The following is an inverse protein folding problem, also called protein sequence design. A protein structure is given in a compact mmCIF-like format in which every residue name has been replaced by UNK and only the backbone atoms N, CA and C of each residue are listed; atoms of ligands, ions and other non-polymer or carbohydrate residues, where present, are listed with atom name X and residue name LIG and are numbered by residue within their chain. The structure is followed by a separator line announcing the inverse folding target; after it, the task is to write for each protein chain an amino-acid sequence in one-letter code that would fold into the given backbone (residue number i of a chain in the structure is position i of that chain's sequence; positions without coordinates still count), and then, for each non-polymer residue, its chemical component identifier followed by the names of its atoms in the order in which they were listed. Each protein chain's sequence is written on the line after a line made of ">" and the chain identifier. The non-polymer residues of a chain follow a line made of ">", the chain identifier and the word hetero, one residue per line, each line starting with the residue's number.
data_IF_567578148963
#
_entry.id   IF_567578148963
#
_cell.length_a   1.000
_cell.length_b   1.000
_cell.length_c   1.000
_cell.angle_alpha   90.00
_cell.angle_beta   90.00
_cell.angle_gamma   90.00
#
_symmetry.space_group_name_H-M   'P 1'
#
loop_
_entity.id
_entity.type
_entity.pdbx_description
1 polymer ?
#
# COMPACT_ATOMS: atom_id res chain seq x y z
N UNK A 1 -18.32 -2.83 -14.14
CA UNK A 1 -18.00 -3.52 -13.28
C UNK A 1 -16.43 -4.05 -13.17
N UNK A 2 -15.59 -3.78 -12.05
CA UNK A 2 -14.18 -4.10 -12.25
C UNK A 2 -13.99 -5.48 -11.72
N UNK A 3 -13.22 -5.90 -12.16
CA UNK A 3 -12.44 -7.40 -12.56
C UNK A 3 -11.41 -7.50 -11.43
N UNK A 4 -11.62 -8.00 -10.05
CA UNK A 4 -10.14 -8.10 -9.73
C UNK A 4 -9.55 -8.97 -10.14
N UNK A 5 -7.77 -8.31 -10.36
CA UNK A 5 -6.85 -8.96 -11.18
C UNK A 5 -5.60 -9.84 -10.52
N UNK A 6 -6.12 -9.90 -9.48
CA UNK A 6 -5.19 -10.14 -7.78
C UNK A 6 -5.48 -11.84 -8.05
N UNK A 7 -4.60 -12.49 -8.04
CA UNK A 7 -4.42 -14.21 -8.11
C UNK A 7 -2.96 -14.42 -7.19
N UNK A 8 -3.57 -14.86 -5.89
CA UNK A 8 -2.42 -15.38 -4.82
C UNK A 8 -1.53 -16.67 -5.56
N UNK A 9 -0.46 -16.95 -5.75
CA UNK A 9 0.57 -17.01 -7.11
C UNK A 9 0.81 -16.52 -8.18
N UNK A 10 0.30 -16.25 -8.56
CA UNK A 10 0.51 -15.13 -9.89
C UNK A 10 1.11 -13.92 -9.56
N UNK A 11 1.31 -13.43 -11.27
CA UNK A 11 2.13 -11.89 -11.23
C UNK A 11 0.80 -10.91 -10.68
N UNK A 12 1.23 -10.27 -9.79
CA UNK A 12 0.69 -8.84 -9.42
C UNK A 12 0.59 -8.01 -10.62
N UNK A 13 -0.49 -7.32 -10.50
CA UNK A 13 -0.73 -6.50 -11.75
C UNK A 13 0.39 -5.22 -11.91
N UNK A 14 0.89 -4.99 -12.87
CA UNK A 14 1.92 -3.77 -12.84
C UNK A 14 1.44 -2.56 -13.24
N UNK A 15 1.71 -1.65 -12.74
CA UNK A 15 1.45 -0.27 -12.68
C UNK A 15 2.50 0.82 -12.91
N UNK A 16 1.95 1.89 -13.26
CA UNK A 16 3.38 3.31 -12.86
C UNK A 16 2.17 4.35 -12.56
N UNK A 17 2.91 4.82 -11.41
CA UNK A 17 2.06 5.77 -10.96
C UNK A 17 3.23 7.17 -10.34
N UNK A 18 2.57 8.75 -10.83
CA UNK A 18 3.62 9.49 -9.99
C UNK A 18 3.86 9.15 -8.42
N UNK A 19 5.11 8.86 -8.08
CA UNK A 19 5.99 8.94 -6.31
C UNK A 19 6.02 10.27 -5.83
N UNK A 20 6.15 10.41 -4.17
CA UNK A 20 6.70 11.52 -3.57
C UNK A 20 8.20 11.86 -3.73
N UNK A 21 8.93 10.77 -4.47
CA UNK A 21 10.25 11.20 -4.83
C UNK A 21 10.43 12.01 -5.88
N UNK A 22 9.37 12.70 -7.10
CA UNK A 22 9.78 13.64 -7.89
C UNK A 22 9.68 12.71 -8.96
N UNK A 23 9.49 11.38 -8.89
CA UNK A 23 9.76 10.55 -10.18
C UNK A 23 7.94 9.40 -9.94
N UNK A 24 7.81 9.01 -11.65
CA UNK A 24 7.26 7.97 -11.69
C UNK A 24 7.57 6.81 -11.45
N UNK A 25 6.89 5.88 -10.67
CA UNK A 25 6.99 4.50 -9.86
C UNK A 25 6.26 3.25 -10.41
N UNK A 26 7.32 2.54 -11.55
CA UNK A 26 7.00 1.10 -11.99
C UNK A 26 6.91 -0.08 -10.47
N UNK A 27 5.47 -0.87 -10.23
CA UNK A 27 6.04 -1.86 -9.53
C UNK A 27 7.10 -2.85 -9.73
N UNK A 28 7.26 -2.63 -11.23
CA UNK A 28 8.12 -3.85 -12.05
C UNK A 28 9.72 -3.24 -11.59
N UNK A 29 9.84 -2.10 -11.53
CA UNK A 29 10.95 -1.72 -11.16
C UNK A 29 11.86 -1.85 -9.74
N UNK A 30 11.27 -2.64 -8.79
CA UNK A 30 11.32 -3.49 -7.53
C UNK A 30 12.04 -4.99 -7.87
N UNK A 31 11.96 -5.36 -8.98
CA UNK A 31 12.29 -6.60 -9.03
C UNK A 31 13.49 -7.12 -8.33
N UNK A 32 13.49 -8.22 -7.66
CA UNK A 32 15.41 -8.19 -6.59
C UNK A 32 14.48 -7.85 -5.24
N UNK A 33 13.30 -7.62 -4.99
CA UNK A 33 13.04 -7.38 -3.71
C UNK A 33 11.60 -7.51 -3.40
N UNK A 34 11.16 -7.91 -2.29
CA UNK A 34 9.36 -7.57 -1.78
C UNK A 34 9.13 -6.70 -1.73
N UNK A 35 7.84 -6.57 -2.18
CA UNK A 35 7.29 -5.32 -1.71
C UNK A 35 6.04 -5.35 -1.07
N UNK A 36 5.87 -4.67 0.26
CA UNK A 36 4.54 -4.67 1.01
C UNK A 36 4.02 -3.00 0.38
N UNK A 37 2.73 -3.35 -0.43
CA UNK A 37 1.82 -2.43 -0.94
C UNK A 37 0.68 -2.25 -0.26
N UNK A 38 0.81 -1.04 0.44
CA UNK A 38 -0.49 -1.12 0.90
C UNK A 38 -1.39 0.44 0.72
N UNK A 39 -2.55 0.08 0.34
CA UNK A 39 -3.78 1.20 -0.10
C UNK A 39 -4.30 1.57 1.14
N UNK A 40 -4.32 2.60 1.36
CA UNK A 40 -5.23 3.67 2.38
C UNK A 40 -6.08 4.78 1.88
N UNK A 41 -7.11 4.87 2.82
CA UNK A 41 -8.14 5.87 1.95
C UNK A 41 -7.85 7.57 1.97
N UNK A 42 -6.80 8.06 2.60
CA UNK A 42 -6.51 9.38 3.06
C UNK A 42 -5.42 9.98 3.66
N UNK A 43 -4.31 10.73 3.21
CA UNK A 43 -3.10 11.42 4.23
C UNK A 43 -3.79 11.76 5.29
N UNK A 44 -3.21 12.33 6.05
CA UNK A 44 -3.14 12.97 7.43
C UNK A 44 -4.51 12.53 8.15
N UNK A 45 -5.45 11.80 7.68
CA UNK A 45 -6.38 11.12 8.44
C UNK A 45 -5.96 10.05 9.87
N UNK A 46 -6.59 10.28 11.23
CA UNK A 46 -6.18 9.59 12.29
C UNK A 46 -5.45 8.08 12.22
N UNK A 47 -6.12 6.94 11.08
CA UNK A 47 -6.00 5.52 10.84
C UNK A 47 -4.63 5.43 10.08
N UNK A 48 -4.79 5.88 9.24
CA UNK A 48 -3.79 6.26 7.99
C UNK A 48 -2.54 6.84 8.55
N UNK A 49 -2.32 7.62 9.70
CA UNK A 49 -1.48 8.34 10.36
C UNK A 49 -1.04 7.52 11.22
N UNK A 50 -1.49 6.62 12.03
CA UNK A 50 -1.31 5.62 12.86
C UNK A 50 -0.37 4.32 11.80
N UNK A 51 -1.33 3.97 10.85
CA UNK A 51 -0.47 2.89 10.05
C UNK A 51 0.93 3.09 9.19
N UNK A 52 0.80 4.83 8.85
CA UNK A 52 2.00 4.81 8.56
C UNK A 52 2.99 5.21 9.32
N UNK A 53 2.81 5.25 10.68
CA UNK A 53 3.94 5.71 11.92
C UNK A 53 4.39 4.45 11.68
N UNK A 54 3.28 3.40 12.07
CA UNK A 54 3.54 1.83 12.48
C UNK A 54 4.65 1.48 11.44
N UNK A 55 4.28 1.58 10.10
CA UNK A 55 5.39 0.96 8.70
C UNK A 55 6.83 1.97 9.19
N UNK A 56 6.92 3.15 9.74
CA UNK A 56 8.04 3.90 9.87
C UNK A 56 8.96 3.27 10.83
N UNK A 57 8.05 2.88 12.12
CA UNK A 57 8.88 2.78 12.84
C UNK A 57 9.38 0.90 13.32
N UNK A 58 8.94 0.27 11.76
CA UNK A 58 9.94 -1.12 12.10
C UNK A 58 10.43 -1.04 10.41
N UNK A 59 10.86 0.40 10.09
CA UNK A 59 11.06 0.45 7.93
C UNK A 59 12.61 -0.44 8.20
N UNK A 60 13.25 -0.26 9.34
CA UNK A 60 14.60 -1.37 9.37
C UNK A 60 14.75 -2.03 9.47
N UNK A 61 13.91 -2.54 9.60
CA UNK A 61 13.47 -4.07 10.16
C UNK A 61 13.18 -4.90 8.69
N UNK A 62 11.71 -4.16 8.33
CA UNK A 62 11.61 -4.22 6.86
C UNK A 62 12.51 -4.56 5.76
N UNK A 63 13.72 -3.14 5.71
CA UNK A 63 14.69 -3.39 4.73
C UNK A 63 15.34 -4.32 5.02
N UNK A 64 15.76 -4.40 6.44
CA UNK A 64 16.32 -6.56 6.65
C UNK A 64 16.24 -7.62 6.35
N UNK A 65 14.79 -7.77 5.56
CA UNK A 65 14.83 -8.64 4.79
C UNK A 65 14.16 -8.26 3.00
N UNK A 66 14.81 -7.71 3.39
CA UNK A 66 14.75 -7.00 1.16
C UNK A 66 13.73 -6.77 1.07
N UNK A 67 13.10 -6.08 1.77
CA UNK A 67 11.37 -5.88 1.49
C UNK A 67 11.17 -4.02 1.57
N UNK A 68 10.57 -3.72 0.43
CA UNK A 68 10.18 -2.13 0.41
C UNK A 68 9.01 -1.91 0.57
N UNK A 69 8.58 -0.44 1.09
CA UNK A 69 7.26 -0.83 1.46
C UNK A 69 6.66 0.83 1.04
N UNK A 70 5.62 0.65 -0.10
CA UNK A 70 4.57 1.48 -0.79
C UNK A 70 3.43 2.06 -0.26
N UNK A 71 3.36 2.74 -0.33
CA UNK A 71 1.77 3.31 -0.13
C UNK A 71 1.10 4.14 -0.93
N UNK A 72 -0.16 3.49 -1.43
CA UNK A 72 -1.04 4.03 -2.56
C UNK A 72 -2.62 4.86 -1.98
N UNK A 73 -2.58 5.99 -2.14
CA UNK A 73 -3.88 6.84 -2.23
C UNK A 73 -4.42 7.12 -2.95
N UNK A 74 -5.47 7.63 -3.40
CA UNK A 74 -5.78 8.91 -4.26
C UNK A 74 -5.60 10.32 -4.09
N UNK A 75 -4.89 10.60 -2.89
CA UNK A 75 -4.56 11.71 -2.80
C UNK A 75 -3.47 12.51 -3.61
N UNK A 76 -3.55 13.95 -4.09
CA UNK A 76 -2.25 13.95 -4.99
C UNK A 76 -1.07 14.44 -4.40
N UNK A 77 0.46 14.26 -4.93
CA UNK A 77 1.43 14.29 -4.37
C UNK A 77 1.51 15.38 -3.22
N UNK A 78 0.86 16.79 -3.52
CA UNK A 78 1.60 17.70 -2.58
C UNK A 78 0.91 17.08 -1.30
N UNK A 79 0.08 16.36 -0.96
CA UNK A 79 -0.71 15.92 0.31
C UNK A 79 0.36 14.87 0.70
N UNK A 80 0.86 14.16 -0.11
CA UNK A 80 1.52 12.87 0.39
C UNK A 80 3.09 13.61 1.00
N UNK A 81 3.39 14.54 0.44
CA UNK A 81 4.53 15.23 0.76
C UNK A 81 3.87 16.43 2.30
N UNK A 82 3.03 16.72 2.46
CA UNK A 82 2.84 17.13 3.70
C UNK A 82 2.93 16.05 4.92
N UNK A 83 2.02 14.95 4.32
CA UNK A 83 1.75 13.88 5.30
C UNK A 83 3.50 13.05 5.34
N UNK A 84 4.26 13.10 4.46
CA UNK A 84 5.73 12.91 4.56
C UNK A 84 6.51 13.27 5.70
N UNK A 85 6.39 14.67 5.59
CA UNK A 85 6.88 15.62 6.06
C UNK A 85 6.89 15.94 7.64
N UNK A 86 4.93 15.44 7.87
CA UNK A 86 4.74 15.59 9.13
C UNK A 86 5.51 14.53 9.70
N UNK A 87 5.33 13.33 9.39
CA UNK A 87 5.68 12.24 10.22
C UNK A 87 7.10 11.74 9.99
N UNK A 88 7.91 12.10 9.10
CA UNK A 88 9.55 11.73 8.91
C UNK A 88 9.10 10.26 8.55
N UNK A 89 7.97 10.48 7.33
CA UNK A 89 8.09 8.73 6.35
C UNK A 89 9.67 8.35 5.48
N UNK A 90 9.65 7.26 5.83
CA UNK A 90 11.05 7.18 5.46
C UNK A 90 10.52 5.90 3.90
N UNK A 91 9.83 6.36 3.10
CA UNK A 91 9.04 5.34 2.32
C UNK A 91 8.22 6.42 1.48
N UNK A 92 8.18 5.95 0.12
CA UNK A 92 7.67 6.41 -0.90
C UNK A 92 5.61 6.31 -0.59
N UNK A 93 5.36 7.73 -1.18
CA UNK A 93 3.39 7.13 -1.61
C UNK A 93 3.14 7.61 -2.40
N UNK A 94 2.29 7.17 -3.13
CA UNK A 94 2.04 6.91 -4.39
C UNK A 94 1.10 7.45 -4.47
N UNK A 95 0.58 8.69 -6.02
CA UNK A 95 -0.64 9.08 -6.01
C UNK A 95 -1.36 8.46 -7.24
N UNK A 96 -2.42 7.75 -6.78
CA UNK A 96 -3.89 7.41 -7.93
C UNK A 96 -4.90 8.00 -7.87
N UNK A 97 -4.76 9.38 -8.02
CA UNK A 97 -5.72 10.29 -7.91
C UNK A 97 -7.16 9.93 -8.47
N UNK A 98 -6.57 8.83 -9.64
CA UNK A 98 -7.54 8.44 -10.61
C UNK A 98 -8.47 7.52 -10.22
N UNK A 99 -8.10 6.47 -9.20
CA UNK A 99 -8.29 5.36 -8.50
C UNK A 99 -7.89 3.87 -9.60
N UNK A 100 -7.67 4.28 -10.40
CA UNK A 100 -7.04 3.02 -11.42
C UNK A 100 -6.56 1.97 -10.86
N UNK A 101 -5.74 2.01 -10.41
CA UNK A 101 -4.73 1.09 -9.46
C UNK A 101 -5.69 0.28 -8.59
N UNK A 102 -6.29 1.41 -7.57
CA UNK A 102 -7.31 0.47 -6.57
C UNK A 102 -8.27 -0.21 -7.55
N UNK A 103 -8.55 0.29 -8.21
CA UNK A 103 -9.79 -0.69 -9.11
C UNK A 103 -9.00 -1.78 -9.75
N UNK A 104 -7.67 -1.47 -10.28
CA UNK A 104 -7.25 -3.04 -10.50
C UNK A 104 -7.00 -4.31 -9.77
N UNK A 105 -6.70 -3.29 -8.10
CA UNK A 105 -6.28 -4.54 -6.84
C UNK A 105 -7.53 -4.98 -6.13
N UNK A 106 -9.15 -4.47 -6.93
CA UNK A 106 -10.25 -4.50 -6.32
C UNK A 106 -10.50 -3.91 -4.51
N UNK A 107 -9.71 -2.82 -4.72
CA UNK A 107 -9.93 -2.02 -3.15
C UNK A 107 -10.92 -0.65 -3.28
N UNK A 108 -10.83 -0.55 -4.30
CA UNK A 108 -11.58 0.72 -4.90
C UNK A 108 -13.32 0.13 -4.79
N UNK A 109 -14.26 0.76 -3.62
CA UNK A 109 -15.04 -0.52 -2.90
C UNK A 109 -16.13 0.69 -2.89
N UNK A 110 -17.40 0.47 -3.20
CA UNK A 110 -18.49 1.31 -1.87
C UNK A 110 -18.41 0.81 -0.73
N UNK A 111 -18.61 1.86 -0.07
CA UNK A 111 -18.68 2.10 1.20
C UNK A 111 -20.05 2.93 2.01
N UNK A 112 -20.27 2.20 3.31
CA UNK A 112 -21.60 3.01 3.76
C UNK A 112 -21.04 3.76 4.96
N UNK A 113 -21.40 5.06 5.32
CA UNK A 113 -21.37 5.48 6.75
C UNK A 113 -22.57 6.34 6.99
N UNK A 114 -23.16 6.53 8.20
CA UNK A 114 -24.40 7.07 8.48
C UNK A 114 -25.42 6.92 7.12
N UNK A 115 -25.46 6.02 6.82
CA UNK A 115 -26.74 5.88 5.95
C UNK A 115 -26.49 6.29 4.66
N UNK A 116 -25.31 6.85 4.26
CA UNK A 116 -24.91 7.70 3.19
C UNK A 116 -24.14 5.95 2.21
N UNK A 117 -23.82 6.24 0.84
CA UNK A 117 -22.98 5.38 0.22
C UNK A 117 -22.07 6.11 -0.54
N UNK A 118 -20.86 5.91 -0.75
CA UNK A 118 -19.62 6.73 -0.98
C UNK A 118 -18.81 5.29 -1.34
N UNK A 119 -18.02 6.04 -2.96
CA UNK A 119 -16.77 5.00 -3.19
C UNK A 119 -15.60 5.08 -2.91
N UNK A 120 -14.83 4.53 -1.63
CA UNK A 120 -13.63 4.88 -1.57
C UNK A 120 -12.54 3.47 -1.07
N UNK A 121 -11.73 3.26 -0.72
CA UNK A 121 -10.89 2.72 -0.48
C UNK A 121 -11.08 1.59 0.38
N UNK A 122 -10.74 0.54 0.53
CA UNK A 122 -10.96 -0.67 1.30
C UNK A 122 -9.17 -0.75 2.11
N UNK A 123 -8.88 -0.28 2.86
CA UNK A 123 -7.48 -0.77 3.46
C UNK A 123 -7.05 -1.58 3.33
N UNK A 124 -5.84 -2.36 2.47
CA UNK A 124 -6.04 -3.33 2.12
C UNK A 124 -4.02 -3.41 1.97
N UNK A 125 -3.10 -4.26 2.14
CA UNK A 125 -2.02 -4.37 1.85
C UNK A 125 -1.94 -5.88 1.36
N UNK A 126 -1.05 -5.56 0.14
CA UNK A 126 -0.46 -6.89 -0.62
C UNK A 126 1.28 -7.28 -0.41
N UNK A 127 1.30 -8.33 -0.31
CA UNK A 127 2.80 -8.92 -0.33
C UNK A 127 3.57 -9.58 -1.83
N UNK A 128 4.11 -8.69 -2.13
CA UNK A 128 4.51 -9.22 -3.71
C UNK A 128 5.98 -9.86 -3.66
N UNK A 129 6.71 -10.72 -3.82
CA UNK A 129 8.13 -11.44 -4.29
C UNK A 129 9.30 -10.93 -5.37
N UNK A 130 10.41 -10.97 -4.70
CA UNK A 130 11.13 -10.68 -5.73
C UNK A 130 10.91 -11.00 -7.31
N UNK A 131 10.08 -11.69 -7.62
CA UNK A 131 9.86 -12.09 -9.11
C UNK A 131 8.33 -11.20 -9.40
N UNK A 132 8.03 -10.60 -8.45
CA UNK A 132 6.75 -10.29 -8.63
C UNK A 132 5.14 -10.58 -9.04
N UNK A 133 5.37 -11.43 -8.04
CA UNK A 133 4.43 -12.69 -7.95
C UNK A 133 3.95 -12.49 -5.83
N UNK A 134 2.08 -12.48 -6.30
CA UNK A 134 1.26 -11.85 -5.43
C UNK A 134 1.42 -13.15 -4.29
N UNK A 135 2.29 -13.36 -2.62
CA UNK A 135 2.24 -14.12 -2.09
C UNK A 135 1.67 -14.03 -1.16
N UNK A 136 0.54 -13.13 -0.72
CA UNK A 136 -0.11 -12.91 0.21
C UNK A 136 -0.78 -11.28 0.24
N UNK A 137 -2.46 -11.21 1.13
CA UNK A 137 -3.07 -10.57 1.09
C UNK A 137 -4.01 -10.16 1.94
N UNK A 138 -3.93 -8.82 2.58
CA UNK A 138 -4.75 -8.76 3.87
C UNK A 138 -6.12 -7.79 3.35
N UNK A 139 -7.18 -7.93 3.15
CA UNK A 139 -8.22 -6.98 2.37
C UNK A 139 -8.83 -6.47 3.85
N UNK A 140 -9.55 -5.10 3.70
CA UNK A 140 -10.12 -4.79 4.83
C UNK A 140 -9.50 -4.67 6.51
N UNK A 141 -8.45 -5.02 6.40
CA UNK A 141 -7.81 -5.10 7.37
C UNK A 141 -7.87 -3.89 8.11
N UNK A 142 -7.56 -4.46 9.95
CA UNK A 142 -7.30 -3.21 10.99
C UNK A 142 -6.05 -2.67 11.13
N UNK A 143 -5.81 -1.69 11.67
CA UNK A 143 -4.55 -0.84 11.47
C UNK A 143 -3.99 -1.55 13.14
N UNK A 144 -4.42 -2.09 13.86
CA UNK A 144 -3.72 -1.94 15.32
C UNK A 144 -3.55 -3.87 14.76
N UNK A 145 -2.26 -4.31 15.60
CA UNK A 145 -1.29 -5.02 15.26
C UNK A 145 -1.01 -6.02 13.87
N UNK A 146 -1.45 -5.07 12.54
CA UNK A 146 -1.34 -5.29 11.07
C UNK A 146 0.13 -5.50 10.65
N UNK A 147 0.84 -4.25 11.37
CA UNK A 147 2.59 -4.21 10.60
C UNK A 147 3.15 -5.38 11.45
N UNK A 148 2.79 -5.61 12.78
CA UNK A 148 3.72 -6.41 13.29
C UNK A 148 3.14 -7.98 12.44
N UNK A 149 2.39 -8.33 12.24
CA UNK A 149 1.57 -9.37 12.22
C UNK A 149 2.12 -9.34 10.09
N UNK A 150 2.13 -8.38 9.56
CA UNK A 150 2.66 -8.62 8.65
C UNK A 150 4.27 -9.03 8.34
N UNK A 151 4.94 -8.19 9.31
CA UNK A 151 6.70 -8.27 9.49
C UNK A 151 6.58 -9.72 9.56
N UNK A 152 6.24 -10.44 10.91
CA UNK A 152 6.20 -11.53 11.41
C UNK A 152 5.83 -12.83 10.21
N UNK A 153 5.09 -12.61 9.00
CA UNK A 153 4.84 -13.30 8.01
C UNK A 153 6.30 -13.02 7.55
N UNK A 154 6.25 -12.05 6.71
CA UNK A 154 7.94 -11.97 6.09
C UNK A 154 8.77 -12.83 6.72
N UNK A 155 9.18 -12.63 7.93
CA UNK A 155 10.17 -13.37 8.98
C UNK A 155 9.68 -14.86 8.30
N UNK A 156 8.55 -15.21 8.52
CA UNK A 156 8.63 -16.92 8.59
C UNK A 156 9.08 -17.28 6.74
N UNK A 157 9.21 -16.48 5.70
CA UNK A 157 9.32 -16.89 4.67
C UNK A 157 10.57 -16.77 4.36
N UNK A 158 11.43 -15.98 5.04
CA UNK A 158 12.98 -15.48 4.98
C UNK A 158 13.69 -16.77 5.33
#
# INVERSE_FOLDING_TARGET
>A
MSTITTVIGQEAPDFELPGSEGKRVKLSDYRGNRVLLYFYPKDLTSSCSTQACDFRDKHTEFEGLDTVILGISPDPLKQHDKFIAKYGLPFQLLSDEEHQVAETYGVWQQKQMYGKQYMGIVRSTFLIDENGILVHEWRGLRVKGHIDAALAYIQDMA
#
